data_IF_138761360993
#
_entry.id   IF_138761360993
#
_cell.length_a   1.000
_cell.length_b   1.000
_cell.length_c   1.000
_cell.angle_alpha   90.00
_cell.angle_beta   90.00
_cell.angle_gamma   90.00
#
_symmetry.space_group_name_H-M   'P 1'
#
loop_
_entity.id
_entity.type
_entity.pdbx_description
1 polymer ?
#
# COMPACT_ATOMS: atom_id res chain seq x y z
N UNK A 1 20.48 11.52 21.13
CA UNK A 1 20.67 11.23 19.84
C UNK A 1 19.64 12.07 18.49
N UNK A 2 19.82 13.00 17.81
CA UNK A 2 19.14 13.45 16.88
C UNK A 2 19.00 12.37 15.86
N UNK A 3 17.55 12.41 16.27
CA UNK A 3 17.14 11.47 14.71
C UNK A 3 16.65 12.23 13.39
N UNK A 4 17.27 11.80 12.62
CA UNK A 4 17.09 12.51 10.63
C UNK A 4 16.26 11.93 10.08
N UNK A 5 14.84 12.62 9.66
CA UNK A 5 13.71 12.43 8.94
C UNK A 5 14.02 12.85 7.48
N UNK A 6 13.35 11.94 6.30
CA UNK A 6 13.39 12.64 5.12
C UNK A 6 12.06 11.92 5.18
N UNK A 7 11.36 12.43 3.84
CA UNK A 7 9.81 12.27 3.19
C UNK A 7 10.14 12.08 1.65
N UNK A 8 9.72 10.83 0.91
CA UNK A 8 10.08 10.85 -0.47
C UNK A 8 8.90 11.02 -1.24
N UNK A 9 8.87 11.17 -2.25
CA UNK A 9 7.33 11.54 -2.80
C UNK A 9 7.13 9.86 -4.51
N UNK A 10 6.90 8.61 -3.84
CA UNK A 10 6.69 7.67 -4.29
C UNK A 10 5.96 7.83 -5.43
N UNK A 11 6.31 7.67 -6.64
CA UNK A 11 5.41 7.55 -8.02
C UNK A 11 5.83 9.21 -8.58
N UNK A 12 6.07 10.18 -8.05
CA UNK A 12 5.78 11.18 -9.17
C UNK A 12 7.35 11.82 -9.14
N UNK A 13 7.13 11.91 -10.74
CA UNK A 13 8.90 12.65 -11.42
C UNK A 13 8.77 14.02 -11.16
N UNK A 14 9.86 14.11 -10.41
CA UNK A 14 9.85 15.22 -10.21
C UNK A 14 10.66 16.24 -11.04
N UNK A 15 10.32 17.08 -11.89
CA UNK A 15 9.97 17.68 -13.39
C UNK A 15 11.26 18.89 -12.59
N UNK A 16 11.97 19.28 -12.69
CA UNK A 16 12.93 20.35 -12.25
C UNK A 16 12.61 20.78 -10.97
N UNK A 17 12.65 20.08 -9.89
CA UNK A 17 12.29 19.46 -8.53
C UNK A 17 12.97 19.04 -8.33
N UNK A 18 13.85 18.08 -8.61
CA UNK A 18 14.78 16.87 -7.93
C UNK A 18 15.67 17.34 -6.55
N UNK A 19 15.33 18.46 -6.12
CA UNK A 19 16.11 18.88 -4.88
C UNK A 19 14.79 18.46 -3.55
N UNK A 20 13.61 18.22 -3.62
CA UNK A 20 12.52 17.39 -3.40
C UNK A 20 12.23 16.19 -3.36
N UNK A 21 13.36 15.48 -3.82
CA UNK A 21 13.59 14.14 -3.64
C UNK A 21 14.62 14.29 -2.56
N UNK A 22 14.35 13.44 -1.53
CA UNK A 22 15.44 13.75 -0.19
C UNK A 22 15.79 12.35 -0.09
N UNK A 23 16.28 11.60 -1.15
CA UNK A 23 17.00 10.25 -0.76
C UNK A 23 17.85 10.73 0.31
N UNK A 24 18.36 9.97 1.21
CA UNK A 24 19.15 10.33 2.46
C UNK A 24 20.55 9.86 1.73
N UNK A 25 21.44 11.19 1.77
CA UNK A 25 22.81 10.97 1.37
C UNK A 25 23.30 11.86 0.15
N UNK A 26 21.73 13.26 0.22
CA UNK A 26 22.84 14.21 -0.58
C UNK A 26 22.72 15.24 0.69
N UNK A 27 22.95 16.91 0.62
CA UNK A 27 23.35 17.66 1.27
C UNK A 27 22.40 18.94 0.99
N UNK A 28 20.56 18.22 2.03
CA UNK A 28 19.79 19.11 1.94
C UNK A 28 19.38 18.58 3.74
N UNK A 29 18.93 19.74 4.38
CA UNK A 29 18.79 19.23 6.11
C UNK A 29 17.67 18.53 6.34
N UNK A 30 18.02 17.78 7.54
CA UNK A 30 16.90 16.96 8.36
C UNK A 30 15.70 18.05 8.83
N UNK A 31 14.35 17.43 8.35
CA UNK A 31 13.39 17.48 9.29
C UNK A 31 13.29 16.44 10.49
N UNK A 32 12.87 16.58 11.70
CA UNK A 32 12.43 15.61 12.66
C UNK A 32 10.55 15.46 12.19
N UNK A 33 10.58 13.92 12.49
CA UNK A 33 9.27 13.45 13.11
C UNK A 33 9.54 11.96 13.60
N UNK A 34 9.37 11.51 15.18
CA UNK A 34 9.73 10.44 15.61
C UNK A 34 8.50 9.28 14.82
N UNK A 35 8.39 8.50 13.89
CA UNK A 35 7.77 7.50 13.63
C UNK A 35 7.71 7.16 12.27
N UNK A 36 8.91 5.19 12.18
CA UNK A 36 9.27 5.23 10.71
C UNK A 36 8.41 4.39 10.06
N UNK A 37 7.73 5.01 9.28
CA UNK A 37 6.94 4.40 8.08
C UNK A 37 7.64 4.00 6.96
N UNK A 38 7.56 2.97 6.40
CA UNK A 38 8.19 2.09 5.40
C UNK A 38 7.40 2.84 4.11
N UNK A 39 7.68 3.75 3.35
CA UNK A 39 6.92 4.25 1.96
C UNK A 39 5.65 4.70 2.30
N UNK A 40 5.43 6.39 2.30
CA UNK A 40 4.05 6.75 1.72
C UNK A 40 4.15 6.80 0.35
N UNK A 41 3.02 6.71 0.29
CA UNK A 41 2.90 6.86 -1.56
C UNK A 41 1.91 8.08 -1.60
N UNK A 42 1.90 8.96 -2.23
CA UNK A 42 0.98 9.75 -2.62
C UNK A 42 0.20 9.83 -3.67
N UNK A 43 -1.10 9.72 -3.61
CA UNK A 43 -2.05 9.28 -3.92
C UNK A 43 -2.00 10.41 -5.40
N UNK A 44 -1.58 10.69 -6.66
CA UNK A 44 -1.66 12.07 -7.53
C UNK A 44 -3.02 12.53 -7.57
N UNK A 45 -4.45 11.44 -8.14
CA UNK A 45 -5.59 11.53 -8.55
C UNK A 45 -6.31 12.31 -7.00
N UNK A 46 -7.01 13.51 -7.01
CA UNK A 46 -7.94 14.13 -5.98
C UNK A 46 -9.01 12.81 -6.40
N UNK A 47 -10.00 12.53 -5.04
CA UNK A 47 -11.19 12.45 -5.88
C UNK A 47 -11.79 12.67 -6.51
N UNK A 48 -12.73 13.10 -7.45
CA UNK A 48 -13.72 13.92 -8.18
C UNK A 48 -13.02 14.68 -9.12
N UNK A 49 -11.58 14.16 -9.78
CA UNK A 49 -11.15 14.80 -10.88
C UNK A 49 -12.20 14.96 -11.89
N UNK A 50 -12.28 16.25 -12.40
CA UNK A 50 -13.40 16.42 -13.75
C UNK A 50 -13.18 16.26 -14.97
N UNK A 51 -11.84 15.68 -15.04
CA UNK A 51 -10.83 15.25 -16.18
C UNK A 51 -10.12 13.64 -16.18
N UNK A 52 -11.08 13.20 -15.40
CA UNK A 52 -10.67 11.51 -15.74
C UNK A 52 -11.33 10.55 -16.10
N UNK A 53 -10.59 10.20 -17.64
CA UNK A 53 -11.38 9.41 -18.78
C UNK A 53 -11.50 8.02 -18.63
N UNK A 54 -11.91 7.73 -17.14
CA UNK A 54 -12.51 6.96 -16.91
C UNK A 54 -13.56 6.70 -15.78
N UNK A 55 -13.76 7.75 -15.85
CA UNK A 55 -14.92 8.71 -14.42
C UNK A 55 -16.40 7.59 -14.86
N UNK A 56 -16.78 7.10 -16.32
CA UNK A 56 -17.88 6.50 -16.59
C UNK A 56 -17.90 4.90 -16.16
N UNK A 57 -16.88 4.83 -15.87
CA UNK A 57 -16.66 3.12 -14.94
C UNK A 57 -17.21 2.49 -13.77
N UNK A 58 -17.30 4.21 -12.90
CA UNK A 58 -17.96 3.84 -11.84
C UNK A 58 -18.75 4.82 -10.62
N UNK A 59 -19.11 4.68 -9.57
CA UNK A 59 -20.14 5.90 -9.60
C UNK A 59 -19.47 6.27 -8.08
N UNK A 60 -18.70 5.55 -7.39
CA UNK A 60 -18.30 6.10 -6.37
C UNK A 60 -16.56 6.13 -5.83
N UNK A 61 -16.20 6.83 -5.86
CA UNK A 61 -14.38 6.97 -6.15
C UNK A 61 -14.07 8.41 -5.06
N UNK A 62 -14.07 7.91 -3.21
CA UNK A 62 -14.04 8.93 -2.40
C UNK A 62 -12.40 8.20 -1.33
N UNK A 63 -12.44 8.95 -0.45
CA UNK A 63 -11.11 8.45 0.63
C UNK A 63 -11.57 7.59 1.33
N UNK A 64 -12.75 7.02 1.47
CA UNK A 64 -12.74 5.76 2.41
C UNK A 64 -12.30 4.38 1.00
N UNK A 65 -12.49 4.38 -0.29
CA UNK A 65 -12.10 3.45 -1.08
C UNK A 65 -10.54 3.42 -1.52
N UNK A 66 -9.98 4.09 -1.00
CA UNK A 66 -8.07 3.83 -0.61
C UNK A 66 -7.81 2.66 0.30
N UNK A 67 -7.40 1.99 -0.33
CA UNK A 67 -6.99 0.85 0.76
C UNK A 67 -5.31 0.89 0.35
N UNK A 68 -4.77 0.79 1.87
CA UNK A 68 -3.54 0.83 2.34
C UNK A 68 -3.28 -0.42 2.97
N UNK A 69 -2.42 -1.42 2.07
CA UNK A 69 -1.65 -2.77 2.58
C UNK A 69 -0.44 -2.62 3.08
N UNK A 70 -0.12 -3.20 4.22
CA UNK A 70 0.76 -3.10 5.16
C UNK A 70 1.02 -3.95 6.47
N UNK A 71 2.39 -4.53 6.64
CA UNK A 71 2.71 -5.23 7.49
C UNK A 71 3.43 -4.59 8.98
N UNK A 72 2.57 -5.55 10.22
CA UNK A 72 3.12 -4.92 11.29
C UNK A 72 4.36 -6.11 11.74
N UNK A 73 4.85 -5.26 12.43
CA UNK A 73 6.01 -6.69 13.00
C UNK A 73 6.11 -5.58 14.58
N UNK A 74 5.74 -7.05 15.68
CA UNK A 74 6.16 -6.50 17.32
C UNK A 74 7.61 -7.38 17.01
N UNK A 75 8.52 -6.01 17.34
CA UNK A 75 9.80 -6.29 17.77
C UNK A 75 9.91 -6.69 19.25
N UNK A 76 9.89 -7.65 20.44
CA UNK A 76 10.53 -7.96 21.37
C UNK A 76 11.66 -6.96 21.87
N UNK A 77 12.16 -6.28 22.73
CA UNK A 77 12.93 -5.80 23.09
C UNK A 77 13.89 -6.75 23.69
N UNK A 78 13.85 -8.06 23.64
CA UNK A 78 15.23 -8.78 23.96
C UNK A 78 15.96 -9.57 23.00
N UNK A 79 14.98 -8.87 21.65
CA UNK A 79 15.92 -9.64 20.52
C UNK A 79 17.12 -8.05 19.96
N UNK A 80 17.98 -8.26 20.83
CA UNK A 80 19.52 -6.84 20.62
C UNK A 80 19.61 -7.30 18.57
N UNK A 81 18.58 -7.06 17.81
CA UNK A 81 18.75 -6.86 16.74
C UNK A 81 19.70 -6.02 16.03
N UNK A 82 20.74 -5.42 16.08
CA UNK A 82 21.57 -4.50 15.54
C UNK A 82 21.93 -4.24 14.25
N UNK A 83 20.55 -3.47 14.22
CA UNK A 83 20.46 -2.51 12.31
C UNK A 83 21.61 -2.47 11.61
N UNK A 84 22.39 -2.09 12.15
CA UNK A 84 23.83 -2.14 11.73
C UNK A 84 24.73 -3.08 11.13
N UNK A 85 24.24 -4.15 11.46
CA UNK A 85 24.43 -5.86 10.47
C UNK A 85 23.24 -5.89 9.42
N UNK A 86 22.54 -5.21 9.19
CA UNK A 86 21.65 -4.62 7.83
C UNK A 86 22.54 -4.02 6.92
N UNK A 87 23.51 -4.20 6.51
CA UNK A 87 24.42 -2.81 5.43
C UNK A 87 23.81 -4.24 3.82
N UNK A 88 23.70 -2.60 2.95
CA UNK A 88 22.93 -3.22 2.17
C UNK A 88 23.39 -4.03 0.84
N UNK A 89 24.91 -4.44 1.29
CA UNK A 89 25.47 -5.67 0.50
C UNK A 89 25.05 -7.07 0.02
N UNK A 90 23.80 -7.08 0.93
CA UNK A 90 22.89 -8.40 1.02
C UNK A 90 22.19 -8.67 -0.24
N UNK A 91 21.57 -6.94 -0.31
CA UNK A 91 20.49 -7.36 -1.17
C UNK A 91 20.63 -8.01 -2.47
N UNK A 92 21.99 -7.95 -3.37
CA UNK A 92 22.52 -8.45 -4.51
C UNK A 92 23.11 -9.12 -4.55
N UNK A 93 23.19 -10.24 -3.74
CA UNK A 93 23.64 -11.53 -3.76
C UNK A 93 22.39 -12.90 -3.36
N UNK A 94 22.11 -13.61 -3.81
CA UNK A 94 20.80 -14.60 -2.92
C UNK A 94 22.13 -15.15 -1.81
N UNK A 95 21.55 -14.78 -0.66
CA UNK A 95 22.05 -14.88 0.85
C UNK A 95 22.10 -16.91 0.53
N UNK A 96 22.90 -17.70 0.52
CA UNK A 96 22.52 -19.15 1.19
C UNK A 96 22.34 -19.51 2.44
N UNK A 97 22.72 -18.33 3.10
CA UNK A 97 22.43 -18.18 4.36
C UNK A 97 20.65 -18.03 5.05
N UNK A 98 19.96 -17.37 4.57
CA UNK A 98 19.08 -17.24 4.43
C UNK A 98 17.58 -17.80 3.93
N UNK A 99 17.83 -19.20 3.90
CA UNK A 99 17.10 -20.30 4.02
C UNK A 99 16.95 -20.61 5.50
N UNK A 100 16.26 -19.99 6.22
CA UNK A 100 15.75 -19.62 7.43
C UNK A 100 14.78 -18.78 7.50
N UNK A 101 13.25 -18.99 7.80
CA UNK A 101 12.64 -17.45 7.69
C UNK A 101 12.51 -17.43 9.01
N UNK A 102 12.43 -16.07 9.64
CA UNK A 102 11.56 -15.14 10.16
C UNK A 102 11.61 -13.92 9.98
N UNK A 103 10.60 -13.55 8.42
CA UNK A 103 10.06 -11.80 8.88
C UNK A 103 8.83 -12.36 8.23
N UNK A 104 8.34 -13.08 8.80
CA UNK A 104 6.55 -13.23 8.50
C UNK A 104 5.94 -12.16 9.19
N UNK A 105 5.05 -11.01 9.16
CA UNK A 105 4.29 -10.29 10.15
C UNK A 105 3.66 -10.33 11.06
N UNK A 106 3.30 -10.01 11.89
CA UNK A 106 2.40 -10.63 13.37
C UNK A 106 1.22 -10.55 12.62
N UNK A 107 0.92 -9.09 11.91
CA UNK A 107 -0.51 -9.06 11.11
C UNK A 107 -0.16 -8.34 10.17
N UNK A 108 -1.10 -8.12 9.04
CA UNK A 108 -1.83 -7.54 7.78
C UNK A 108 -2.33 -6.41 8.31
N UNK A 109 -2.14 -5.24 8.05
CA UNK A 109 -3.33 -4.02 7.74
C UNK A 109 -3.58 -3.83 6.79
N UNK A 110 -4.94 -2.94 6.78
CA UNK A 110 -5.92 -2.89 6.00
C UNK A 110 -6.32 -1.17 6.29
N UNK A 111 -5.69 -0.42 5.68
CA UNK A 111 -6.00 1.06 6.24
C UNK A 111 -5.60 1.23 7.72
N UNK A 112 -4.74 0.41 8.03
CA UNK A 112 -3.76 1.05 9.77
C UNK A 112 -4.82 -0.21 10.67
N UNK A 113 -5.59 -0.88 10.98
CA UNK A 113 -6.34 -1.72 11.52
C UNK A 113 -5.73 -3.29 11.01
N UNK A 114 -5.21 -3.96 12.44
CA UNK A 114 -4.65 -5.67 12.09
C UNK A 114 -5.24 -5.94 12.72
N UNK A 115 -5.47 -7.34 12.27
CA UNK A 115 -6.20 -8.79 13.03
C UNK A 115 -5.67 -8.63 14.85
N UNK A 116 -6.30 -8.26 15.45
CA UNK A 116 -5.97 -8.76 16.77
C UNK A 116 -6.83 -8.67 17.62
N UNK A 117 -7.23 -9.45 18.81
CA UNK A 117 -7.98 -9.44 19.89
C UNK A 117 -8.87 -8.12 20.34
N UNK A 118 -7.97 -6.83 20.15
CA UNK A 118 -8.36 -5.66 20.75
C UNK A 118 -8.43 -4.82 19.61
N UNK A 119 -8.29 -4.76 18.27
CA UNK A 119 -8.05 -4.46 17.54
C UNK A 119 -9.38 -3.98 16.63
N UNK A 120 -10.21 -2.85 16.04
CA UNK A 120 -11.23 -2.91 15.18
C UNK A 120 -10.74 -3.13 13.85
N UNK A 121 -11.69 -3.73 12.90
CA UNK A 121 -11.32 -4.56 11.86
C UNK A 121 -11.70 -3.02 10.76
N UNK A 122 -11.54 -2.84 9.60
CA UNK A 122 -11.46 -1.74 8.76
C UNK A 122 -12.51 -2.00 7.79
N UNK A 123 -13.65 -1.52 8.07
CA UNK A 123 -15.26 -1.65 7.42
C UNK A 123 -15.68 -0.40 6.37
N UNK A 124 -16.57 -0.76 5.06
CA UNK A 124 -16.70 0.26 4.41
C UNK A 124 -17.82 -0.52 3.69
N UNK A 125 -18.61 0.76 4.27
CA UNK A 125 -20.49 0.82 3.53
C UNK A 125 -20.57 0.80 2.14
N UNK A 126 -21.36 0.19 1.57
CA UNK A 126 -21.72 0.29 0.12
C UNK A 126 -22.77 -0.01 -0.26
N UNK A 127 -23.56 0.50 -0.89
CA UNK A 127 -24.74 0.73 -1.72
C UNK A 127 -24.44 -0.53 -2.32
N UNK A 128 -25.41 -1.37 -2.68
CA UNK A 128 -26.00 -2.25 -3.67
C UNK A 128 -26.07 -1.89 -4.96
N UNK A 129 -25.38 -2.36 -5.88
CA UNK A 129 -25.38 -1.53 -7.18
C UNK A 129 -24.31 -0.68 -7.40
N UNK A 130 -23.64 -0.23 -6.76
CA UNK A 130 -22.80 0.78 -7.27
C UNK A 130 -21.79 -0.07 -7.52
N UNK A 131 -21.18 0.77 -8.75
CA UNK A 131 -19.24 0.73 -8.94
C UNK A 131 -18.21 1.48 -8.36
N UNK A 132 -18.04 0.87 -7.81
CA UNK A 132 -17.07 1.64 -6.56
C UNK A 132 -15.14 1.38 -7.13
N UNK A 133 -14.80 2.53 -6.99
CA UNK A 133 -13.35 2.67 -7.93
C UNK A 133 -12.16 2.49 -6.84
N UNK A 134 -11.74 1.17 -6.00
CA UNK A 134 -10.72 0.80 -5.06
C UNK A 134 -9.67 1.02 -5.64
N UNK A 135 -9.02 1.99 -4.53
CA UNK A 135 -7.54 2.26 -4.74
C UNK A 135 -6.22 1.49 -4.33
N UNK A 136 -5.58 0.85 -4.34
CA UNK A 136 -4.49 -0.18 -3.55
C UNK A 136 -3.54 -0.03 -3.57
N UNK A 137 -2.91 0.12 -2.58
CA UNK A 137 -1.08 0.57 -2.35
C UNK A 137 -0.56 -0.21 -1.45
N UNK A 138 0.41 -0.88 -1.97
CA UNK A 138 1.31 -1.78 -1.74
C UNK A 138 2.52 -0.66 -0.57
N UNK A 139 2.41 -1.11 1.00
CA UNK A 139 3.02 0.16 1.68
C UNK A 139 3.71 -0.87 3.03
N UNK A 140 4.34 -1.92 1.86
CA UNK A 140 5.03 -3.13 2.43
C UNK A 140 6.95 -3.04 2.66
N UNK A 141 7.35 -3.27 3.89
CA UNK A 141 8.63 -4.20 4.15
C UNK A 141 8.73 -5.66 2.94
N UNK A 142 7.26 -6.51 3.31
CA UNK A 142 7.73 -7.57 2.60
C UNK A 142 7.15 -7.76 1.08
N UNK A 143 7.03 -9.04 0.68
CA UNK A 143 7.74 -8.94 -0.88
C UNK A 143 6.38 -8.84 -1.87
N UNK A 144 4.71 -9.05 -1.36
CA UNK A 144 4.36 -8.92 -1.91
C UNK A 144 2.63 -9.32 -0.60
N UNK A 145 1.89 -8.65 -0.88
CA UNK A 145 -0.03 -8.82 -0.74
C UNK A 145 -1.01 -9.62 -2.05
N UNK A 146 -1.62 -10.89 -1.52
CA UNK A 146 -3.02 -11.21 -2.24
C UNK A 146 -4.13 -10.14 -2.00
N UNK A 147 -4.61 -8.85 -2.70
CA UNK A 147 -5.72 -8.49 -2.74
C UNK A 147 -6.89 -9.42 -2.96
N UNK A 148 -7.99 -9.84 -1.96
CA UNK A 148 -9.36 -10.13 -2.59
C UNK A 148 -10.69 -9.84 -2.06
N UNK A 149 -11.43 -9.90 -2.61
CA UNK A 149 -12.67 -9.39 -1.83
C UNK A 149 -13.55 -10.70 -2.50
N UNK A 150 -14.06 -11.17 -1.45
CA UNK A 150 -15.17 -12.33 -1.22
C UNK A 150 -16.12 -12.76 -2.03
N UNK A 151 -16.60 -13.10 -3.35
CA UNK A 151 -17.43 -13.30 -3.63
C UNK A 151 -18.09 -12.05 -5.01
N UNK A 152 -16.60 -11.68 -4.95
CA UNK A 152 -16.44 -10.09 -6.32
C UNK A 152 -15.46 -10.12 -7.24
N UNK A 153 -15.57 -10.30 -8.01
CA UNK A 153 -14.70 -9.92 -9.30
C UNK A 153 -14.01 -8.14 -9.05
N UNK A 154 -12.82 -8.21 -9.47
CA UNK A 154 -12.00 -6.66 -9.97
C UNK A 154 -12.21 -6.89 -10.81
N UNK A 155 -11.91 -5.14 -11.18
CA UNK A 155 -11.38 -5.02 -12.74
C UNK A 155 -10.44 -3.93 -12.48
N UNK A 156 -9.61 -4.01 -12.97
CA UNK A 156 -8.05 -3.37 -12.98
C UNK A 156 -7.91 -2.17 -13.85
N UNK A 157 -7.79 -1.29 -13.84
CA UNK A 157 -8.37 -0.02 -14.33
C UNK A 157 -7.15 0.89 -14.65
N UNK A 158 -6.07 1.12 -13.68
CA UNK A 158 -4.66 1.80 -13.31
C UNK A 158 -3.89 1.00 -13.12
N UNK A 159 -2.81 1.13 -13.46
CA UNK A 159 -1.34 0.49 -12.20
C UNK A 159 -0.40 2.16 -12.52
N UNK A 160 0.20 2.25 -10.70
CA UNK A 160 0.99 2.91 -10.40
C UNK A 160 0.97 4.45 -11.16
N UNK A 161 -0.53 4.77 -11.33
CA UNK A 161 -0.83 6.30 -11.67
C UNK A 161 -1.02 6.05 -13.57
N UNK A 162 -1.12 5.45 -14.13
CA UNK A 162 -1.13 5.22 -15.60
C UNK A 162 -2.63 4.35 -15.86
N UNK A 163 -3.31 4.83 -16.86
CA UNK A 163 -4.49 4.46 -16.88
C UNK A 163 -3.97 3.15 -18.19
N UNK A 164 -5.00 1.73 -17.52
CA UNK A 164 -4.57 0.49 -18.19
C UNK A 164 -5.95 -0.09 -18.88
N UNK A 165 -5.34 -1.09 -20.33
CA UNK A 165 -6.71 -1.82 -20.81
C UNK A 165 -7.48 -2.57 -19.79
N UNK A 166 -8.64 -2.61 -19.46
CA UNK A 166 -9.12 -3.01 -18.26
C UNK A 166 -8.94 -4.55 -18.26
N UNK A 167 -8.85 -5.03 -17.07
CA UNK A 167 -8.68 -6.80 -17.06
C UNK A 167 -9.37 -7.19 -15.87
N UNK A 168 -10.38 -8.21 -15.44
CA UNK A 168 -10.93 -8.47 -14.90
C UNK A 168 -10.38 -9.86 -13.80
N UNK A 169 -10.28 -9.53 -12.67
CA UNK A 169 -9.29 -10.60 -11.61
C UNK A 169 -10.24 -10.92 -10.27
N UNK A 170 -9.57 -12.05 -10.31
CA UNK A 170 -10.91 -12.51 -8.90
C UNK A 170 -9.59 -12.41 -7.55
N UNK A 171 -8.46 -12.06 -8.28
CA UNK A 171 -7.00 -11.84 -7.18
C UNK A 171 -6.02 -11.11 -7.80
N UNK A 172 -5.57 -9.91 -6.68
CA UNK A 172 -4.61 -9.18 -7.43
C UNK A 172 -3.14 -8.91 -6.38
N UNK A 173 -2.10 -9.67 -7.21
CA UNK A 173 -0.43 -9.70 -6.41
C UNK A 173 -0.51 -8.11 -6.37
N UNK A 174 0.04 -7.87 -5.56
CA UNK A 174 0.56 -6.58 -4.69
C UNK A 174 1.88 -6.05 -4.34
N UNK A 175 2.75 -6.02 -5.06
CA UNK A 175 4.49 -5.62 -4.67
C UNK A 175 4.53 -4.46 -3.69
N UNK A 176 5.34 -4.42 -2.53
CA UNK A 176 5.93 -2.94 -2.35
C UNK A 176 6.26 -1.99 -3.39
N UNK A 177 5.61 -0.79 -3.35
CA UNK A 177 5.72 0.21 -4.17
C UNK A 177 4.54 0.40 -4.85
N UNK A 178 3.72 -0.46 -5.36
CA UNK A 178 3.11 -0.62 -6.22
C UNK A 178 1.61 0.20 -6.09
N UNK A 179 1.12 0.47 -6.89
CA UNK A 179 -0.69 1.05 -6.67
C UNK A 179 -1.73 -0.01 -7.99
N UNK A 180 -2.29 0.06 -7.68
CA UNK A 180 -3.71 -0.31 -8.48
C UNK A 180 -4.86 0.30 -7.95
N UNK A 181 -5.59 0.54 -9.38
CA UNK A 181 -7.33 0.63 -9.54
C UNK A 181 -8.05 -0.08 -9.84
N UNK A 182 -8.50 -0.41 -8.88
CA UNK A 182 -9.79 -1.85 -9.42
C UNK A 182 -11.31 -0.95 -9.23
N UNK A 183 -11.53 -1.50 -10.31
CA UNK A 183 -13.64 -1.10 -10.22
C UNK A 183 -14.48 -2.61 -9.67
N UNK A 184 -14.81 -1.97 -8.57
CA UNK A 184 -15.58 -3.36 -8.32
C UNK A 184 -17.48 -3.26 -8.36
N UNK A 185 -17.97 -3.82 -8.47
CA UNK A 185 -19.64 -3.56 -8.70
C UNK A 185 -20.12 -4.33 -7.36
N UNK A 186 -21.25 -3.31 -6.59
CA UNK A 186 -21.46 -4.65 -5.12
C UNK A 186 -22.96 -4.92 -6.14
N UNK A 187 -22.93 -6.09 -6.84
CA UNK A 187 -23.97 -6.66 -7.77
C UNK A 187 -24.28 -8.53 -6.77
N UNK A 188 -23.38 -8.38 -5.72
CA UNK A 188 -23.97 -9.59 -4.73
C UNK A 188 -25.22 -9.29 -3.73
N UNK A 189 -26.17 -10.13 -3.13
CA UNK A 189 -27.26 -9.63 -2.09
C UNK A 189 -26.33 -8.88 -1.19
N UNK A 190 -27.16 -8.47 -0.45
CA UNK A 190 -27.02 -7.32 0.35
C UNK A 190 -26.32 -8.28 1.80
N UNK A 191 -25.17 -8.28 2.39
CA UNK A 191 -24.59 -8.89 3.14
C UNK A 191 -22.65 -8.14 3.53
N UNK A 192 -22.28 -8.68 4.57
CA UNK A 192 -21.16 -8.51 4.33
C UNK A 192 -19.83 -9.53 3.45
N UNK A 193 -19.19 -9.03 3.01
CA UNK A 193 -18.00 -9.56 2.39
C UNK A 193 -16.91 -9.59 2.97
N UNK A 194 -15.81 -10.36 3.06
CA UNK A 194 -14.38 -10.32 3.24
C UNK A 194 -13.22 -9.83 2.71
N UNK A 195 -12.87 -8.45 2.66
CA UNK A 195 -11.52 -8.32 2.07
C UNK A 195 -10.65 -8.85 2.63
N UNK A 196 -9.54 -9.29 1.98
CA UNK A 196 -8.29 -10.09 2.71
C UNK A 196 -7.40 -9.96 1.73
N UNK A 197 -6.11 -10.21 2.28
CA UNK A 197 -4.66 -9.60 1.71
C UNK A 197 -3.49 -10.97 2.40
#
# INVERSE_FOLDING_TARGET
MDITTSTHWHGIFQRRANWAEEPHGLPSAPSNPTEASCTGSLYRTKPGRTDDPLADMYDVDDELTIFVLSGWFVFSILQNISFSSLRLDRYHKPSPLLYNPPFTPDCTLINGPGRGPSSPLAVLNITQGQRCRFRIIGASCDPWFNFTIDGHNMTVIEADGNEVEPVIVDSLAVYAGQRYSVVVTADQPVDNYWIRS
#
